data_IF_457058870411
#
_entry.id   IF_457058870411
#
_cell.length_a   1.000
_cell.length_b   1.000
_cell.length_c   1.000
_cell.angle_alpha   90.00
_cell.angle_beta   90.00
_cell.angle_gamma   90.00
#
_symmetry.space_group_name_H-M   'P 1'
#
loop_
_entity.id
_entity.type
_entity.pdbx_description
1 polymer ?
#
# COMPACT_ATOMS: atom_id res chain seq x y z
N UNK A 1 -1.16 -7.97 -1.05
CA UNK A 1 -0.79 -9.73 -1.31
C UNK A 1 -1.67 -10.27 -0.77
N UNK A 2 -2.42 -9.88 0.66
CA UNK A 2 -3.26 -10.15 1.01
C UNK A 2 -4.95 -10.76 0.74
N UNK A 3 -5.24 -12.00 0.85
CA UNK A 3 -6.86 -11.73 0.20
C UNK A 3 -7.77 -11.19 0.67
N UNK A 4 -7.55 -11.61 2.18
CA UNK A 4 -8.63 -11.19 3.36
C UNK A 4 -8.67 -9.56 3.63
N UNK A 5 -7.03 -8.71 3.18
CA UNK A 5 -7.16 -7.53 2.85
C UNK A 5 -8.18 -6.67 2.00
N UNK A 6 -8.03 -7.63 0.59
CA UNK A 6 -8.83 -7.26 -0.50
C UNK A 6 -10.43 -7.47 -0.19
N UNK A 7 -10.17 -8.86 0.33
CA UNK A 7 -12.39 -8.84 1.00
C UNK A 7 -12.73 -7.58 1.96
N UNK A 8 -11.91 -7.07 2.46
CA UNK A 8 -12.20 -6.66 3.75
C UNK A 8 -11.98 -4.52 3.19
N UNK A 9 -11.67 -4.49 2.12
CA UNK A 9 -11.42 -3.00 1.21
C UNK A 9 -13.16 -2.58 1.11
N UNK A 10 -14.37 -3.16 0.56
CA UNK A 10 -15.33 -2.77 0.39
C UNK A 10 -16.13 -2.49 1.38
N UNK A 11 -15.49 -2.94 2.72
CA UNK A 11 -16.13 -2.51 3.79
C UNK A 11 -15.63 -1.31 4.58
N UNK A 12 -14.49 -1.54 4.77
CA UNK A 12 -13.45 -0.20 5.32
C UNK A 12 -13.67 1.19 4.90
N UNK A 13 -13.47 1.18 2.93
CA UNK A 13 -13.75 2.52 2.35
C UNK A 13 -14.73 3.23 3.02
N UNK A 14 -15.90 2.54 2.71
CA UNK A 14 -17.45 3.57 3.32
C UNK A 14 -16.96 4.03 4.37
N UNK A 15 -16.55 3.07 5.24
CA UNK A 15 -16.63 3.97 6.63
C UNK A 15 -15.49 4.75 6.47
N UNK A 16 -14.49 4.81 6.24
CA UNK A 16 -13.10 5.61 6.02
C UNK A 16 -14.10 7.22 5.56
N UNK A 17 -14.22 7.06 4.24
CA UNK A 17 -15.19 7.87 4.04
C UNK A 17 -16.53 8.56 5.24
N UNK A 18 -16.72 8.62 5.70
CA UNK A 18 -18.08 9.18 6.68
C UNK A 18 -17.15 8.91 7.94
N UNK A 19 -15.56 9.28 8.27
CA UNK A 19 -14.88 9.20 9.21
C UNK A 19 -15.12 11.07 10.30
N UNK A 20 -15.78 11.10 11.42
CA UNK A 20 -15.75 12.60 12.12
C UNK A 20 -14.54 12.88 11.68
N UNK A 21 -14.57 14.08 12.14
CA UNK A 21 -13.27 15.16 11.85
C UNK A 21 -12.23 15.20 13.06
N UNK A 22 -12.48 14.28 14.13
CA UNK A 22 -11.42 13.71 15.24
C UNK A 22 -11.20 12.66 14.95
N UNK A 23 -11.23 11.73 13.77
CA UNK A 23 -11.27 10.62 13.61
C UNK A 23 -9.51 10.80 12.24
N UNK A 24 -8.91 10.19 12.32
CA UNK A 24 -7.58 10.09 11.73
C UNK A 24 -7.19 8.80 11.53
N UNK A 25 -7.87 7.90 10.02
CA UNK A 25 -7.55 7.17 9.37
C UNK A 25 -6.07 7.27 8.87
N UNK A 26 -5.34 5.86 9.07
CA UNK A 26 -4.08 5.85 7.98
C UNK A 26 -3.70 4.12 8.05
N UNK A 27 -3.04 4.28 6.75
CA UNK A 27 -3.06 2.54 6.00
C UNK A 27 -1.57 2.69 6.68
N UNK A 28 -1.16 1.31 6.95
CA UNK A 28 0.55 1.29 7.50
C UNK A 28 0.55 -0.12 6.56
N UNK A 29 1.11 -0.27 5.27
CA UNK A 29 1.58 -1.84 4.94
C UNK A 29 2.58 -2.38 5.78
N UNK A 30 1.99 -3.75 6.11
CA UNK A 30 2.85 -4.67 6.61
C UNK A 30 4.27 -5.27 5.92
N UNK A 31 4.93 -5.04 6.32
CA UNK A 31 6.43 -4.70 6.15
C UNK A 31 7.05 -6.63 6.27
N UNK A 32 6.90 -7.65 6.52
CA UNK A 32 6.63 -9.14 6.52
C UNK A 32 7.90 -9.60 5.57
N UNK A 33 8.52 -8.68 4.68
CA UNK A 33 9.87 -9.80 3.23
C UNK A 33 9.20 -9.73 2.66
N UNK A 34 9.88 -10.28 1.61
CA UNK A 34 9.76 -10.65 0.34
C UNK A 34 8.49 -9.88 -0.21
N UNK A 35 7.59 -10.66 -0.98
CA UNK A 35 6.86 -9.63 -1.80
C UNK A 35 6.25 -9.17 -1.23
N UNK A 36 5.57 -8.95 0.16
CA UNK A 36 5.20 -8.06 1.07
C UNK A 36 5.95 -6.45 1.13
N UNK A 37 7.51 -6.70 1.30
CA UNK A 37 7.89 -5.58 1.15
C UNK A 37 7.90 -4.69 0.10
N UNK A 38 7.93 -5.69 -1.34
CA UNK A 38 7.71 -4.70 -2.55
C UNK A 38 6.43 -4.48 -2.83
N UNK A 39 5.32 -5.20 -2.17
CA UNK A 39 3.89 -4.31 -2.36
C UNK A 39 3.80 -3.13 -1.21
N UNK A 40 4.25 -3.40 -0.28
CA UNK A 40 3.87 -2.34 0.97
C UNK A 40 5.02 -0.98 0.23
N UNK A 41 6.09 -0.94 -0.52
CA UNK A 41 7.06 0.15 -0.84
C UNK A 41 6.19 0.66 -2.35
N UNK A 42 5.32 -0.41 -3.22
CA UNK A 42 4.85 0.16 -3.89
C UNK A 42 3.86 1.44 -3.35
N UNK A 43 2.97 0.94 -1.98
CA UNK A 43 1.90 1.20 -1.33
C UNK A 43 2.30 3.05 -0.95
N UNK A 44 3.45 3.04 -0.57
CA UNK A 44 4.07 4.23 0.36
C UNK A 44 4.30 5.52 -0.75
N UNK A 45 5.00 4.58 -2.26
CA UNK A 45 5.61 5.15 -3.08
C UNK A 45 4.02 6.17 -3.73
N UNK A 46 2.80 5.30 -3.92
CA UNK A 46 1.79 5.90 -4.74
C UNK A 46 0.73 7.20 -3.57
N UNK A 47 1.21 6.64 -2.32
CA UNK A 47 0.74 7.45 -1.08
C UNK A 47 1.72 8.90 -1.13
N UNK A 48 2.66 8.82 -1.22
CA UNK A 48 3.62 10.07 -1.40
C UNK A 48 3.59 10.62 -2.57
N UNK A 49 2.91 9.74 -3.54
CA UNK A 49 2.55 10.73 -5.18
C UNK A 49 1.22 11.18 -5.19
N UNK A 50 0.64 11.01 -3.82
CA UNK A 50 -0.97 11.35 -3.73
C UNK A 50 -2.26 10.93 -4.91
N UNK A 51 -1.96 9.51 -5.57
CA UNK A 51 -2.47 8.99 -6.45
C UNK A 51 -2.83 7.44 -5.96
N UNK A 52 -2.38 7.30 -4.70
CA UNK A 52 -3.07 6.03 -4.35
C UNK A 52 -4.43 5.55 -4.29
N UNK A 53 -5.30 6.45 -3.61
CA UNK A 53 -6.72 6.31 -3.80
C UNK A 53 -7.78 5.98 -5.26
N UNK A 54 -6.56 6.61 -6.19
CA UNK A 54 -7.19 6.05 -8.14
C UNK A 54 -6.56 5.24 -7.95
N UNK A 55 -5.79 3.70 -7.59
CA UNK A 55 -5.64 2.94 -8.52
C UNK A 55 -5.17 2.06 -7.22
N UNK A 56 -5.54 2.07 -5.93
CA UNK A 56 -5.49 1.21 -4.97
C UNK A 56 -6.13 -0.42 -5.14
N UNK A 57 -7.36 0.00 -5.77
CA UNK A 57 -8.35 -1.01 -6.24
C UNK A 57 -7.93 -1.84 -7.35
N UNK A 58 -7.21 -0.77 -8.35
CA UNK A 58 -6.73 -1.87 -9.60
C UNK A 58 -5.47 -2.29 -9.10
N UNK A 59 -4.61 -2.13 -8.51
CA UNK A 59 -3.56 -2.92 -8.17
C UNK A 59 -3.61 -4.35 -7.16
N UNK A 60 -5.21 -3.96 -6.26
CA UNK A 60 -5.63 -4.85 -5.76
C UNK A 60 -6.21 -5.97 -6.71
N UNK A 61 -7.20 -5.49 -7.53
CA UNK A 61 -7.01 -6.42 -8.48
C UNK A 61 -6.42 -7.18 -9.36
N UNK A 62 -5.03 -6.61 -9.70
CA UNK A 62 -4.10 -6.97 -10.40
C UNK A 62 -3.73 -8.15 -9.69
N UNK A 63 -3.34 -8.04 -8.09
CA UNK A 63 -2.35 -8.96 -7.62
C UNK A 63 -3.70 -10.36 -7.59
N UNK A 64 -4.85 -10.56 -6.84
CA UNK A 64 -5.50 -11.09 -6.59
C UNK A 64 -6.44 -11.96 -7.52
N UNK A 65 -6.95 -11.16 -8.70
CA UNK A 65 -7.89 -11.36 -9.67
C UNK A 65 -6.63 -11.83 -10.51
N UNK A 66 -6.14 -11.23 -11.39
CA UNK A 66 -5.40 -11.24 -12.39
C UNK A 66 -3.81 -12.40 -12.49
N UNK A 67 -3.23 -12.32 -10.60
CA UNK A 67 -2.20 -13.22 -10.52
C UNK A 67 -0.72 -12.20 -11.06
N UNK A 68 -1.04 -11.31 -11.20
CA UNK A 68 0.49 -10.59 -11.03
C UNK A 68 0.85 -9.98 -10.18
N UNK A 69 2.11 -10.70 -9.82
CA UNK A 69 3.14 -10.78 -8.98
C UNK A 69 3.29 -9.35 -8.53
N UNK A 70 3.74 -8.23 -9.46
CA UNK A 70 4.36 -7.15 -9.17
C UNK A 70 5.32 -6.88 -8.24
N UNK A 71 6.11 -7.87 -7.86
CA UNK A 71 7.41 -7.49 -7.07
C UNK A 71 8.72 -6.78 -7.60
N UNK A 72 8.75 -6.42 -8.70
CA UNK A 72 9.78 -5.88 -9.31
C UNK A 72 9.22 -4.34 -9.70
N UNK A 73 10.06 -3.38 -9.51
CA UNK A 73 9.81 -1.72 -9.50
C UNK A 73 9.13 -1.54 -10.90
N UNK A 74 9.88 -2.51 -12.15
CA UNK A 74 9.54 -2.24 -13.33
C UNK A 74 8.21 -2.57 -13.87
N UNK A 75 8.27 -3.85 -13.11
CA UNK A 75 6.96 -4.54 -13.69
C UNK A 75 5.70 -3.56 -12.69
N UNK A 76 5.84 -3.26 -11.88
CA UNK A 76 4.76 -2.24 -10.72
C UNK A 76 4.70 -0.71 -11.83
N UNK A 77 5.56 -0.10 -12.09
CA UNK A 77 5.66 0.96 -13.18
C UNK A 77 4.86 0.66 -14.39
N UNK A 78 5.20 -0.01 -15.00
CA UNK A 78 4.45 -0.51 -16.33
C UNK A 78 3.13 -1.20 -15.85
N UNK A 79 2.54 -1.37 -15.13
CA UNK A 79 1.21 -1.91 -14.66
C UNK A 79 0.20 -0.07 -14.12
N UNK A 80 1.28 0.59 -13.42
CA UNK A 80 0.89 2.06 -12.77
C UNK A 80 0.65 2.89 -13.88
N UNK A 81 1.42 2.29 -15.08
CA UNK A 81 1.48 3.40 -16.57
C UNK A 81 -0.06 3.25 -17.16
N UNK A 82 -0.92 1.94 -17.21
CA UNK A 82 -1.87 1.60 -17.85
C UNK A 82 -3.03 2.43 -17.07
N UNK A 83 -2.47 2.50 -15.26
CA UNK A 83 -3.78 2.85 -14.43
C UNK A 83 -3.40 5.11 -14.76
N UNK A 84 -2.52 5.15 -15.40
CA UNK A 84 -2.42 6.76 -15.59
C UNK A 84 -1.18 7.36 -14.52
N UNK A 85 -0.71 6.36 -14.09
CA UNK A 85 0.53 6.55 -12.71
C UNK A 85 1.56 7.44 -14.50
N UNK A 86 2.66 8.45 -13.94
CA UNK A 86 3.70 8.79 -14.90
C UNK A 86 4.91 7.84 -14.23
N UNK A 87 5.68 7.03 -15.08
CA UNK A 87 6.03 5.94 -14.95
C UNK A 87 7.64 6.40 -14.69
N UNK A 88 8.21 7.64 -14.55
CA UNK A 88 9.47 7.83 -14.56
C UNK A 88 9.40 8.60 -12.75
N UNK A 89 8.40 9.43 -12.68
CA UNK A 89 7.82 10.00 -11.37
C UNK A 89 7.83 8.69 -10.18
N UNK A 90 6.92 7.76 -11.00
CA UNK A 90 7.00 6.65 -9.70
C UNK A 90 8.30 5.85 -9.61
N UNK A 91 9.02 5.65 -10.31
CA UNK A 91 10.57 5.04 -10.10
C UNK A 91 11.28 5.75 -9.45
N UNK A 92 11.13 7.52 -9.76
CA UNK A 92 12.42 8.38 -9.20
C UNK A 92 11.86 7.78 -7.41
N UNK A 93 10.50 8.16 -7.36
CA UNK A 93 9.90 8.27 -5.95
C UNK A 93 10.24 6.97 -5.09
N UNK A 94 10.21 5.74 -6.06
CA UNK A 94 10.31 4.11 -5.62
C UNK A 94 11.35 4.41 -4.63
N UNK A 95 12.60 4.36 -5.09
CA UNK A 95 13.64 4.64 -5.09
C UNK A 95 14.39 5.66 -4.41
N UNK A 96 13.49 6.68 -3.68
CA UNK A 96 14.22 7.73 -3.08
C UNK A 96 13.96 7.61 -1.39
N UNK A 97 14.88 8.38 -0.74
CA UNK A 97 15.47 8.00 0.41
C UNK A 97 14.38 8.31 1.42
N UNK A 98 13.33 9.17 1.23
CA UNK A 98 12.00 9.79 1.18
C UNK A 98 11.02 8.11 1.93
N UNK A 99 11.23 7.22 0.93
CA UNK A 99 10.31 5.82 0.97
C UNK A 99 10.96 5.25 1.96
N UNK A 100 12.51 5.12 1.63
CA UNK A 100 13.14 4.22 3.02
C UNK A 100 13.07 4.41 4.34
N UNK A 101 13.08 5.68 4.25
CA UNK A 101 12.08 6.27 5.55
C UNK A 101 10.88 5.63 6.09
N UNK A 102 9.88 5.68 4.99
CA UNK A 102 8.70 5.10 5.60
C UNK A 102 8.79 3.87 5.59
N UNK A 103 9.43 3.25 4.97
CA UNK A 103 9.65 1.94 5.02
C UNK A 103 9.69 0.79 6.21
N UNK A 104 11.48 1.86 6.85
CA UNK A 104 11.41 1.90 8.38
C UNK A 104 10.93 1.99 9.19
N UNK A 105 9.85 3.42 9.04
CA UNK A 105 8.65 3.05 10.28
C UNK A 105 7.84 2.26 10.53
N UNK A 106 7.35 2.18 8.94
CA UNK A 106 6.17 0.78 9.06
C UNK A 106 7.07 -0.29 9.32
N UNK A 107 8.17 -0.39 9.66
CA UNK A 107 8.70 -1.89 10.48
C UNK A 107 8.78 -1.73 11.39
N UNK A 108 9.05 -0.71 12.61
CA UNK A 108 9.23 -0.03 13.57
C UNK A 108 7.87 -0.11 14.43
N UNK A 109 6.66 0.88 13.75
CA UNK A 109 5.29 0.51 14.28
C UNK A 109 5.04 -0.90 14.09
N UNK A 110 5.16 -1.67 13.13
CA UNK A 110 4.47 -3.23 13.18
C UNK A 110 5.17 -3.41 14.60
N UNK A 111 6.23 -3.54 14.64
CA UNK A 111 6.86 -4.03 15.54
C UNK A 111 6.33 -3.76 17.31
N UNK A 112 6.10 -2.27 16.86
CA UNK A 112 5.91 -1.93 18.73
C UNK A 112 4.42 -1.93 19.13
N UNK A 113 3.30 -2.35 17.91
CA UNK A 113 1.79 -3.13 17.90
C UNK A 113 1.85 -4.46 18.31
N UNK A 114 3.11 -5.08 17.73
CA UNK A 114 2.62 -6.66 18.35
C UNK A 114 2.26 -7.07 16.84
N UNK A 115 2.46 -6.98 15.98
CA UNK A 115 1.64 -7.20 15.13
C UNK A 115 1.99 -8.55 14.25
N UNK A 116 1.28 -9.61 14.33
CA UNK A 116 1.84 -10.64 13.54
C UNK A 116 0.51 -10.97 12.38
N UNK A 117 -0.29 -10.22 11.59
CA UNK A 117 -1.06 -10.67 10.85
C UNK A 117 -1.69 -9.59 10.18
N UNK A 118 -2.61 -9.54 8.59
CA UNK A 118 -3.39 -8.77 8.57
C UNK A 118 -4.65 -9.57 7.95
N UNK A 119 -5.58 -8.46 7.74
CA UNK A 119 -5.76 -7.22 8.43
C UNK A 119 -5.74 -7.27 9.71
N UNK A 120 -5.02 -6.03 10.01
CA UNK A 120 -5.19 -5.67 11.47
C UNK A 120 -5.76 -4.31 12.24
N UNK A 121 -6.73 -4.02 13.00
CA UNK A 121 -7.14 -2.77 13.27
C UNK A 121 -6.23 -2.21 14.45
N UNK A 122 -5.83 -1.07 14.89
CA UNK A 122 -5.41 -0.36 15.65
C UNK A 122 -6.07 0.68 16.34
N UNK A 123 -6.38 0.63 17.09
CA UNK A 123 -7.35 1.73 17.84
C UNK A 123 -6.45 2.40 19.42
N UNK A 124 -6.76 3.31 19.18
CA UNK A 124 -5.69 3.98 20.89
C UNK A 124 -6.11 3.53 21.99
#
# INVERSE_FOLDING_TARGET
>A
GCPHCYAFEPVINPWVEKLPSDVNFVRIPAMFGGPWDAHGQMFLTLESMGVEHKVHAAVFNAIQKEGKKLVKKEEMADFLATQGVDKDKFLATFDSFAIKGQINKAKELAKKYEITGVPTMIVN
#
